data_IF_754947130011
#
_entry.id   IF_754947130011
#
_cell.length_a   1.000
_cell.length_b   1.000
_cell.length_c   1.000
_cell.angle_alpha   90.00
_cell.angle_beta   90.00
_cell.angle_gamma   90.00
#
_symmetry.space_group_name_H-M   'P 1'
#
loop_
_entity.id
_entity.type
_entity.pdbx_description
1 polymer ?
#
# COMPACT_ATOMS: atom_id res chain seq x y z
N UNK A 1 -0.99 -21.20 15.61
CA UNK A 1 -0.92 -20.81 14.18
C UNK A 1 -2.33 -20.87 13.41
N UNK A 2 -2.96 -21.34 12.97
CA UNK A 2 -4.30 -21.16 12.45
C UNK A 2 -5.22 -19.97 13.16
N UNK A 3 -5.31 -20.76 14.03
CA UNK A 3 -5.96 -19.58 14.66
C UNK A 3 -5.97 -17.74 15.19
N UNK A 4 -4.21 -18.02 15.08
CA UNK A 4 -3.39 -16.61 14.94
C UNK A 4 -3.85 -15.77 14.27
N UNK A 5 -3.19 -16.53 12.84
CA UNK A 5 -3.67 -15.98 11.14
C UNK A 5 -5.16 -15.75 11.38
N UNK A 6 -6.09 -16.69 11.82
CA UNK A 6 -7.73 -16.37 11.70
C UNK A 6 -7.80 -14.69 12.56
N UNK A 7 -7.06 -14.85 13.85
CA UNK A 7 -7.25 -13.54 14.62
C UNK A 7 -7.02 -12.31 14.23
N UNK A 8 -6.25 -12.28 13.33
CA UNK A 8 -5.37 -11.12 12.81
C UNK A 8 -6.14 -10.79 11.16
N UNK A 9 -6.32 -11.81 10.78
CA UNK A 9 -6.74 -11.09 9.30
C UNK A 9 -8.76 -11.08 9.71
N UNK A 10 -9.24 -12.04 10.23
CA UNK A 10 -11.00 -11.51 10.51
C UNK A 10 -11.26 -9.93 10.50
N UNK A 11 -10.68 -9.67 11.46
CA UNK A 11 -10.98 -7.98 12.02
C UNK A 11 -10.96 -7.00 10.76
N UNK A 12 -10.18 -6.91 9.93
CA UNK A 12 -9.94 -6.94 8.21
C UNK A 12 -11.19 -7.09 7.42
N UNK A 13 -11.81 -8.60 7.15
CA UNK A 13 -12.62 -9.08 6.55
C UNK A 13 -13.88 -8.52 7.12
N UNK A 14 -14.50 -8.50 8.61
CA UNK A 14 -15.24 -8.31 9.21
C UNK A 14 -15.78 -6.71 9.28
N UNK A 15 -14.34 -5.75 8.71
CA UNK A 15 -14.57 -4.40 8.76
C UNK A 15 -14.96 -3.59 7.44
N UNK A 16 -14.31 -4.63 6.32
CA UNK A 16 -14.34 -4.68 5.03
C UNK A 16 -16.02 -4.78 4.38
N UNK A 17 -16.53 -6.24 5.28
CA UNK A 17 -17.78 -6.32 5.29
C UNK A 17 -19.00 -5.51 5.91
N UNK A 18 -19.05 -4.60 6.88
CA UNK A 18 -19.55 -3.94 7.66
C UNK A 18 -19.30 -2.64 6.72
N UNK A 19 -18.68 -1.64 5.80
CA UNK A 19 -18.38 -0.99 4.82
C UNK A 19 -19.40 -1.44 3.82
N UNK A 20 -19.33 -3.10 3.27
CA UNK A 20 -20.33 -3.50 2.38
C UNK A 20 -21.74 -3.35 2.69
N UNK A 21 -22.19 -3.93 4.30
CA UNK A 21 -23.78 -3.56 4.72
C UNK A 21 -23.81 -2.38 5.10
N UNK A 22 -23.09 -1.41 5.39
CA UNK A 22 -23.41 -0.25 5.50
C UNK A 22 -23.78 0.39 4.37
N UNK A 23 -23.45 0.21 3.25
CA UNK A 23 -24.09 0.82 1.68
C UNK A 23 -24.82 -0.05 1.20
N UNK A 24 -25.19 -1.46 1.77
CA UNK A 24 -26.47 -1.94 1.31
C UNK A 24 -27.67 -1.36 2.16
N UNK A 25 -26.93 -1.18 2.96
CA UNK A 25 -28.60 -0.77 4.25
C UNK A 25 -28.42 1.06 3.52
N UNK A 26 -27.82 1.69 2.84
CA UNK A 26 -28.17 2.91 2.07
C UNK A 26 -27.73 3.89 3.34
N UNK A 27 -26.81 3.04 4.33
CA UNK A 27 -25.97 4.34 5.15
C UNK A 27 -25.65 5.04 4.70
N UNK A 28 -24.57 4.62 3.78
CA UNK A 28 -23.52 5.26 3.14
C UNK A 28 -23.60 4.88 1.40
N UNK A 29 -23.08 5.94 0.77
CA UNK A 29 -23.75 6.27 -0.74
C UNK A 29 -22.23 6.30 -1.10
N UNK A 30 -22.12 6.29 -2.55
CA UNK A 30 -20.93 6.07 -3.42
C UNK A 30 -20.29 7.32 -3.29
N UNK A 31 -21.17 8.46 -2.49
CA UNK A 31 -20.62 9.98 -2.51
C UNK A 31 -19.66 9.99 -1.14
N UNK A 32 -19.73 9.06 -0.22
CA UNK A 32 -19.06 9.24 1.15
C UNK A 32 -17.92 8.68 1.26
N UNK A 33 -17.76 7.44 0.48
CA UNK A 33 -16.67 6.66 0.27
C UNK A 33 -15.02 7.74 -0.11
N UNK A 34 -15.79 8.78 -1.47
CA UNK A 34 -14.43 9.77 -1.36
C UNK A 34 -14.22 10.69 0.01
N UNK A 35 -15.79 11.05 0.35
CA UNK A 35 -14.97 11.65 1.99
C UNK A 35 -14.39 11.13 2.89
N UNK A 36 -14.45 9.85 3.01
CA UNK A 36 -13.92 8.90 3.99
C UNK A 36 -12.61 8.71 3.42
N UNK A 37 -11.72 8.63 1.70
CA UNK A 37 -11.27 8.55 1.46
C UNK A 37 -9.94 9.87 1.83
N UNK A 38 -10.68 10.83 1.47
CA UNK A 38 -9.62 12.55 2.29
C UNK A 38 -9.59 12.66 3.55
N UNK A 39 -9.73 12.04 4.22
CA UNK A 39 -9.88 12.23 5.41
C UNK A 39 -8.58 11.06 5.69
N UNK A 40 -8.54 10.19 5.06
CA UNK A 40 -7.62 8.86 5.48
C UNK A 40 -6.29 9.25 4.86
N UNK A 41 -6.48 9.51 3.25
CA UNK A 41 -5.40 9.81 2.95
C UNK A 41 -4.82 11.16 3.15
N UNK A 42 -5.18 12.60 3.50
CA UNK A 42 -4.73 13.61 4.13
C UNK A 42 -4.39 14.06 5.13
N UNK A 43 -5.39 13.54 6.89
CA UNK A 43 -4.70 13.11 7.84
C UNK A 43 -4.35 12.08 8.06
N UNK A 44 -5.19 11.08 8.49
CA UNK A 44 -4.91 9.55 9.14
C UNK A 44 -3.99 9.00 8.82
N UNK A 45 -3.50 8.76 7.43
CA UNK A 45 -2.14 8.15 6.64
C UNK A 45 -0.97 8.66 6.95
N UNK A 46 -1.28 9.92 6.76
CA UNK A 46 0.26 10.86 7.04
C UNK A 46 0.69 10.57 8.11
N UNK A 47 0.37 10.80 9.28
CA UNK A 47 -0.09 10.88 10.58
C UNK A 47 0.85 9.27 11.32
N UNK A 48 -0.22 8.19 10.61
CA UNK A 48 0.33 7.06 10.88
C UNK A 48 1.85 6.61 10.22
N UNK A 49 1.80 7.54 8.81
CA UNK A 49 3.39 7.01 8.40
C UNK A 49 4.39 7.89 9.07
N UNK A 50 4.29 8.86 9.35
CA UNK A 50 4.86 9.92 10.15
C UNK A 50 5.44 9.24 11.66
N UNK A 51 4.14 8.81 12.23
CA UNK A 51 4.30 8.11 13.95
C UNK A 51 5.11 6.76 13.60
N UNK A 52 4.80 6.11 12.70
CA UNK A 52 5.61 4.57 12.23
C UNK A 52 6.73 4.86 11.95
N UNK A 53 7.52 5.76 11.20
CA UNK A 53 8.35 6.32 11.32
C UNK A 53 9.62 6.48 12.00
N UNK A 54 9.27 7.16 12.73
CA UNK A 54 9.98 8.12 13.89
C UNK A 54 9.99 7.18 15.10
N UNK A 55 9.00 6.20 15.42
CA UNK A 55 9.45 5.06 16.28
C UNK A 55 10.85 3.81 15.99
N UNK A 56 11.21 3.68 14.53
CA UNK A 56 11.89 3.23 13.72
C UNK A 56 13.41 3.53 14.49
N UNK A 57 14.11 2.40 15.28
CA UNK A 57 15.50 2.73 15.81
C UNK A 57 16.13 2.82 14.79
N UNK A 58 17.71 3.15 14.90
CA UNK A 58 18.98 3.29 13.75
C UNK A 58 19.76 1.89 14.00
N UNK A 59 19.69 1.72 15.58
CA UNK A 59 20.00 0.30 16.00
C UNK A 59 19.20 -1.03 15.27
N UNK A 60 17.99 -1.05 15.30
CA UNK A 60 16.81 -1.97 14.05
C UNK A 60 17.51 -1.96 12.99
N UNK A 61 17.46 -0.93 12.28
CA UNK A 61 17.78 -0.72 10.52
C UNK A 61 19.53 -1.17 10.62
N UNK A 62 20.19 -1.45 11.59
CA UNK A 62 21.87 -2.12 11.16
C UNK A 62 21.82 -3.41 11.80
N UNK A 63 20.93 -4.13 12.62
CA UNK A 63 21.38 -5.12 13.49
C UNK A 63 20.88 -6.73 12.61
N UNK A 64 20.02 -6.57 12.07
CA UNK A 64 19.37 -7.54 10.76
C UNK A 64 19.46 -7.30 8.94
N UNK A 65 21.19 -6.63 8.76
CA UNK A 65 21.09 -6.28 7.37
C UNK A 65 20.40 -7.25 6.01
N UNK A 66 20.77 -8.54 6.49
CA UNK A 66 20.21 -9.59 5.93
C UNK A 66 18.51 -9.74 5.43
N UNK A 67 17.76 -8.85 6.54
CA UNK A 67 15.97 -8.75 6.67
C UNK A 67 16.24 -7.70 5.68
N UNK A 68 16.81 -6.48 6.26
CA UNK A 68 16.12 -5.36 5.46
C UNK A 68 16.29 -5.36 3.96
N UNK A 69 17.75 -6.17 3.58
CA UNK A 69 17.78 -6.52 2.13
C UNK A 69 16.77 -7.10 1.23
N UNK A 70 16.50 -8.20 2.22
CA UNK A 70 15.55 -8.84 1.88
C UNK A 70 14.23 -7.91 1.20
N UNK A 71 13.44 -7.78 2.42
CA UNK A 71 12.50 -7.10 2.46
C UNK A 71 12.63 -5.70 0.73
N UNK A 72 13.71 -5.32 0.95
CA UNK A 72 13.95 -3.55 0.11
C UNK A 72 13.48 -4.74 -1.26
N UNK A 73 14.72 -5.80 -1.24
CA UNK A 73 14.83 -6.17 -2.67
C UNK A 73 13.25 -6.97 -2.59
N UNK A 74 12.96 -7.57 -2.11
CA UNK A 74 11.43 -8.09 -2.40
C UNK A 74 9.75 -7.35 -2.96
N UNK A 75 10.05 -5.92 -1.91
CA UNK A 75 9.62 -5.10 -2.09
C UNK A 75 9.24 -4.02 -3.57
N UNK A 76 10.64 -3.54 -3.65
CA UNK A 76 11.44 -2.42 -4.28
C UNK A 76 11.23 -3.52 -5.70
N UNK A 77 11.95 -4.35 -5.64
CA UNK A 77 12.58 -5.14 -7.02
C UNK A 77 10.86 -5.67 -7.43
N UNK A 78 9.95 -6.38 -6.75
CA UNK A 78 8.93 -6.74 -6.98
C UNK A 78 7.91 -5.59 -8.08
N UNK A 79 8.57 -4.53 -7.24
CA UNK A 79 6.75 -3.51 -7.58
C UNK A 79 7.99 -3.01 -8.91
N UNK A 80 8.83 -2.69 -9.17
CA UNK A 80 9.86 -2.50 -10.66
C UNK A 80 9.57 -3.40 -11.34
N UNK A 81 9.67 -4.43 -10.89
CA UNK A 81 9.52 -6.01 -11.96
C UNK A 81 8.37 -5.96 -12.89
N UNK A 82 6.45 -6.09 -11.72
CA UNK A 82 5.68 -5.80 -12.17
C UNK A 82 5.00 -4.30 -12.86
N UNK A 83 6.03 -3.34 -12.68
CA UNK A 83 5.60 -2.32 -13.41
C UNK A 83 6.05 -2.50 -14.38
N UNK A 84 7.61 -2.53 -14.69
CA UNK A 84 8.31 -2.76 -16.07
C UNK A 84 7.48 -3.81 -17.03
N UNK A 85 7.05 -5.31 -16.42
CA UNK A 85 6.28 -6.50 -17.05
C UNK A 85 4.57 -5.39 -17.75
N UNK A 86 4.17 -4.63 -16.51
CA UNK A 86 2.74 -4.23 -17.50
C UNK A 86 3.11 -3.16 -18.00
N UNK A 87 4.13 -2.62 -18.34
CA UNK A 87 4.32 -1.10 -18.95
C UNK A 87 5.25 -1.35 -20.55
N UNK A 88 5.70 -2.56 -20.64
CA UNK A 88 6.61 -2.85 -21.47
C UNK A 88 6.12 -3.92 -22.28
N UNK A 89 5.45 -5.04 -21.85
CA UNK A 89 5.42 -6.51 -21.94
C UNK A 89 3.69 -6.61 -22.41
N UNK A 90 2.82 -6.01 -21.51
CA UNK A 90 1.43 -5.84 -21.72
C UNK A 90 1.05 -4.51 -22.03
N UNK A 91 1.84 -3.41 -22.33
CA UNK A 91 1.61 -2.63 -23.11
C UNK A 91 0.68 -1.64 -21.69
N UNK A 92 0.19 -1.91 -20.86
CA UNK A 92 -0.81 -1.26 -19.92
C UNK A 92 -0.62 0.17 -19.76
N UNK A 93 -1.31 1.05 -19.55
CA UNK A 93 -1.28 2.66 -19.39
C UNK A 93 -0.72 2.52 -17.67
N UNK A 94 0.04 4.12 -17.49
CA UNK A 94 1.23 3.94 -16.19
C UNK A 94 0.15 3.49 -14.99
N UNK A 95 -0.95 4.16 -15.17
CA UNK A 95 -1.56 4.43 -13.96
C UNK A 95 -2.19 2.92 -13.83
N UNK A 96 -2.29 2.14 -14.37
CA UNK A 96 -2.52 0.66 -14.05
C UNK A 96 -1.58 -0.12 -13.77
N UNK A 97 -1.23 -0.06 -14.59
CA UNK A 97 0.45 -0.32 -14.25
C UNK A 97 0.80 0.03 -12.80
N UNK A 98 0.92 1.46 -12.23
CA UNK A 98 1.53 1.57 -10.98
C UNK A 98 0.54 1.08 -10.06
N UNK A 99 -0.72 0.73 -10.20
CA UNK A 99 -1.83 0.28 -9.20
C UNK A 99 -1.61 -1.39 -9.01
N UNK A 100 -1.12 -1.65 -10.41
CA UNK A 100 -0.89 -3.51 -10.08
C UNK A 100 0.78 -3.72 -9.45
N UNK A 101 1.40 -2.94 -9.97
CA UNK A 101 2.63 -3.12 -9.07
C UNK A 101 2.13 -2.76 -7.36
N UNK A 102 1.62 -2.09 -7.46
CA UNK A 102 1.16 -1.06 -5.98
C UNK A 102 0.35 -2.57 -5.14
N UNK A 103 -0.48 -3.57 -6.02
CA UNK A 103 -0.87 -4.66 -5.47
C UNK A 103 -0.07 -5.83 -5.49
N UNK A 104 0.79 -5.97 -6.15
CA UNK A 104 1.58 -7.03 -6.09
C UNK A 104 2.87 -7.17 -5.31
N UNK A 105 3.15 -6.10 -5.16
CA UNK A 105 4.43 -5.60 -4.15
C UNK A 105 4.23 -4.89 -2.86
N UNK A 106 3.25 -4.23 -2.55
CA UNK A 106 2.92 -3.76 -0.94
C UNK A 106 2.42 -4.84 0.02
N UNK A 107 2.77 -5.08 0.95
CA UNK A 107 2.54 -5.37 1.83
C UNK A 107 1.42 -4.86 2.77
N UNK A 108 0.45 -5.03 3.52
CA UNK A 108 -0.08 -4.26 4.20
C UNK A 108 0.13 -4.15 6.00
N UNK A 109 1.50 -4.04 5.95
CA UNK A 109 2.14 -4.10 7.29
C UNK A 109 2.07 -3.14 8.20
N UNK A 110 1.91 -1.60 7.66
CA UNK A 110 1.87 -0.28 8.08
C UNK A 110 0.78 -0.60 9.35
N UNK A 111 -0.63 -1.38 8.41
CA UNK A 111 -1.78 -1.50 9.30
C UNK A 111 -2.34 -2.64 10.23
N UNK A 112 -1.88 -4.06 9.18
CA UNK A 112 -2.01 -4.95 10.13
C UNK A 112 -0.27 -5.81 10.77
N UNK A 113 0.51 -5.41 10.40
CA UNK A 113 1.50 -6.18 10.79
C UNK A 113 1.85 -6.15 12.33
N UNK A 114 0.96 -5.21 13.20
CA UNK A 114 1.73 -5.56 14.50
C UNK A 114 0.69 -6.41 15.09
N UNK A 115 -0.60 -6.71 14.54
CA UNK A 115 -1.51 -7.94 14.90
C UNK A 115 -0.97 -8.99 14.79
N UNK A 116 -0.91 -9.61 12.94
CA UNK A 116 -0.09 -10.73 12.64
C UNK A 116 1.11 -10.87 13.29
N UNK A 117 1.99 -10.11 13.14
CA UNK A 117 3.67 -10.51 13.39
C UNK A 117 3.58 -10.41 14.51
N UNK A 118 3.19 -9.03 15.70
CA UNK A 118 2.89 -9.15 17.25
C UNK A 118 2.73 -10.59 17.67
N UNK A 119 1.33 -11.28 17.36
CA UNK A 119 1.24 -12.25 17.93
C UNK A 119 1.75 -13.81 17.29
N UNK A 120 2.52 -13.56 16.50
CA UNK A 120 3.56 -14.29 15.94
C UNK A 120 4.71 -14.67 16.52
N UNK A 121 5.79 -13.37 16.40
CA UNK A 121 6.67 -13.30 16.86
C UNK A 121 7.04 -12.16 18.45
N UNK A 122 6.02 -11.66 19.11
CA UNK A 122 6.11 -11.13 20.64
C UNK A 122 6.92 -9.59 19.92
N UNK A 123 7.74 -9.57 20.64
CA UNK A 123 8.21 -8.15 20.63
C UNK A 123 9.56 -8.37 19.27
N UNK A 124 10.07 -9.05 18.86
CA UNK A 124 10.73 -9.15 17.34
C UNK A 124 10.17 -8.79 16.50
N UNK A 125 8.95 -8.95 16.55
CA UNK A 125 8.23 -8.05 15.18
C UNK A 125 8.37 -6.79 14.80
N UNK A 126 8.75 -6.22 15.86
CA UNK A 126 8.91 -4.86 15.50
C UNK A 126 10.17 -4.26 14.56
N UNK A 127 11.07 -5.21 14.23
CA UNK A 127 11.93 -5.52 13.33
C UNK A 127 11.40 -5.36 11.96
N UNK A 128 10.93 -6.59 11.60
CA UNK A 128 10.65 -6.74 10.43
C UNK A 128 9.06 -5.99 10.14
N UNK A 129 8.42 -5.24 10.68
CA UNK A 129 7.82 -4.21 10.28
C UNK A 129 8.07 -2.78 10.32
N UNK A 130 8.52 -2.21 10.82
CA UNK A 130 9.74 -0.85 11.39
C UNK A 130 10.37 -1.17 10.10
N UNK A 131 10.76 -1.92 9.03
CA UNK A 131 11.47 -2.05 7.56
C UNK A 131 11.01 -1.99 7.17
N UNK A 132 9.49 -3.14 6.67
CA UNK A 132 8.60 -3.37 5.89
C UNK A 132 7.81 -1.98 5.71
N UNK A 133 7.76 -1.20 6.41
CA UNK A 133 6.82 -0.02 6.80
C UNK A 133 7.31 0.99 6.20
N UNK A 134 8.92 1.19 6.18
CA UNK A 134 9.89 2.48 6.47
C UNK A 134 10.31 2.05 4.43
N UNK A 135 10.47 1.36 3.83
CA UNK A 135 10.63 1.07 2.60
C UNK A 135 9.42 1.15 1.76
N UNK A 136 8.11 0.79 2.37
CA UNK A 136 7.00 1.06 1.53
C UNK A 136 6.94 2.37 1.54
N UNK A 137 6.58 3.26 2.78
CA UNK A 137 6.04 4.51 2.56
C UNK A 137 6.94 5.68 2.44
N UNK A 138 8.41 5.31 2.46
CA UNK A 138 9.32 6.15 1.61
C UNK A 138 9.90 5.97 -0.03
N UNK A 139 8.97 4.51 -0.99
CA UNK A 139 9.86 4.34 -2.23
C UNK A 139 8.24 3.71 -2.45
N UNK A 140 7.54 3.04 -2.68
CA UNK A 140 6.28 2.54 -3.00
C UNK A 140 5.02 2.92 -2.87
N UNK A 141 4.66 4.07 -1.71
CA UNK A 141 3.94 4.98 -1.89
C UNK A 141 3.86 5.96 -2.20
N UNK A 142 5.25 6.53 -2.14
CA UNK A 142 5.02 8.42 -3.15
C UNK A 142 5.45 7.56 -4.84
N UNK A 143 5.82 6.51 -4.94
CA UNK A 143 6.15 6.23 -6.44
C UNK A 143 4.91 5.99 -7.48
N UNK A 144 4.00 4.98 -6.38
CA UNK A 144 2.58 4.93 -6.51
C UNK A 144 1.63 6.50 -7.44
N UNK A 145 1.94 7.13 -6.26
CA UNK A 145 1.36 8.61 -6.20
C UNK A 145 1.88 8.98 -7.10
N UNK A 146 3.29 9.46 -7.44
CA UNK A 146 3.51 10.09 -8.34
C UNK A 146 3.07 9.51 -9.89
N UNK A 147 3.06 8.49 -10.03
CA UNK A 147 3.01 8.08 -11.46
C UNK A 147 1.56 8.33 -11.67
N UNK A 148 0.48 7.95 -10.93
CA UNK A 148 -1.07 8.17 -11.41
C UNK A 148 -0.68 9.49 -11.26
N UNK A 149 -0.48 10.81 -10.30
CA UNK A 149 -0.43 12.53 -11.18
C UNK A 149 0.15 12.53 -12.42
N UNK A 150 1.35 11.99 -12.38
CA UNK A 150 1.23 11.98 -14.06
C UNK A 150 0.41 11.82 -14.89
N UNK A 151 -0.05 10.58 -14.71
CA UNK A 151 -0.60 10.11 -15.48
C UNK A 151 -2.12 11.00 -15.90
N UNK A 152 -2.65 11.36 -14.78
CA UNK A 152 -4.08 12.13 -14.50
C UNK A 152 -3.45 13.74 -15.30
N UNK A 153 -2.29 14.05 -15.71
CA UNK A 153 -2.19 15.04 -16.04
C UNK A 153 -2.25 14.78 -17.98
N UNK A 154 -1.75 13.54 -17.98
CA UNK A 154 -1.68 13.33 -20.20
C UNK A 154 -3.59 13.09 -20.68
N UNK A 155 -4.60 12.78 -19.55
CA UNK A 155 -5.90 12.60 -19.29
C UNK A 155 -6.59 13.82 -19.43
N UNK A 156 -6.09 14.97 -19.12
CA UNK A 156 -6.88 16.21 -18.95
C UNK A 156 -7.05 16.80 -20.58
N UNK A 157 -6.33 16.45 -21.18
CA UNK A 157 -6.61 17.21 -23.02
C UNK A 157 -8.18 16.77 -23.44
N UNK A 158 -8.54 18.20 -23.65
CA UNK A 158 -10.08 18.51 -23.79
C UNK A 158 -10.93 17.63 -24.85
N UNK A 159 -11.23 16.29 -24.58
CA UNK A 159 -12.22 15.59 -25.53
C UNK A 159 -13.57 15.37 -24.82
N UNK A 160 -14.58 15.64 -25.11
CA UNK A 160 -15.35 15.07 -24.61
C UNK A 160 -16.40 15.38 -23.13
N UNK A 161 -17.20 16.55 -23.16
CA UNK A 161 -18.05 16.80 -22.22
C UNK A 161 -18.85 18.67 -22.92
N UNK A 162 -19.87 18.00 -23.20
CA UNK A 162 -20.95 19.42 -23.65
C UNK A 162 -20.74 20.37 -22.35
N UNK A 163 -20.42 21.86 -23.30
CA UNK A 163 -20.24 23.18 -22.18
C UNK A 163 -19.35 24.00 -22.73
N UNK A 164 -19.11 24.12 -23.92
CA UNK A 164 -18.73 25.43 -24.45
C UNK A 164 -17.96 26.42 -23.63
N UNK A 165 -16.61 27.24 -23.71
CA UNK A 165 -16.30 28.31 -24.09
C UNK A 165 -15.09 27.91 -24.66
N UNK A 166 -15.40 28.42 -25.70
CA UNK A 166 -13.80 28.96 -26.37
C UNK A 166 -12.46 29.51 -26.07
N UNK A 167 -11.55 28.71 -25.68
CA UNK A 167 -10.35 29.15 -25.75
C UNK A 167 -9.35 28.65 -26.42
N UNK A 168 -8.79 29.68 -27.61
CA UNK A 168 -8.11 29.27 -28.51
C UNK A 168 -6.70 27.68 -27.81
N UNK A 169 -7.05 27.37 -28.86
CA UNK A 169 -5.74 26.10 -29.05
C UNK A 169 -4.44 26.59 -29.30
N UNK A 170 -3.88 26.98 -27.94
CA UNK A 170 -2.41 26.96 -27.33
C UNK A 170 -1.22 25.36 -28.43
N UNK A 171 -0.93 25.41 -29.05
CA UNK A 171 0.40 24.53 -29.69
C UNK A 171 0.82 23.95 -29.43
N UNK A 172 0.93 22.70 -28.16
CA UNK A 172 2.19 22.21 -27.26
C UNK A 172 3.48 22.56 -27.48
N UNK A 173 4.17 23.43 -27.24
CA UNK A 173 5.34 23.71 -27.45
C UNK A 173 6.25 22.57 -26.89
N UNK A 174 7.34 21.91 -27.14
CA UNK A 174 7.71 20.76 -26.55
C UNK A 174 8.51 21.47 -25.52
N UNK A 175 8.86 22.30 -24.93
CA UNK A 175 9.03 22.85 -23.19
C UNK A 175 7.74 23.09 -22.34
N UNK A 176 7.24 22.77 -22.65
CA UNK A 176 5.46 22.56 -21.57
C UNK A 176 5.81 21.15 -21.47
N UNK A 177 6.28 20.25 -21.72
CA UNK A 177 5.91 19.08 -21.01
C UNK A 177 6.88 18.90 -19.38
N UNK A 178 8.04 19.33 -20.09
CA UNK A 178 9.36 19.86 -18.93
C UNK A 178 8.63 20.45 -17.65
N UNK A 179 7.92 21.64 -17.92
CA UNK A 179 7.88 22.53 -16.98
C UNK A 179 5.99 21.64 -16.35
N UNK A 180 5.56 20.98 -17.01
CA UNK A 180 4.22 20.42 -16.33
C UNK A 180 4.61 18.78 -15.40
N UNK A 181 5.78 18.32 -15.78
CA UNK A 181 6.70 17.18 -15.28
C UNK A 181 7.01 17.96 -13.96
N UNK A 182 7.58 18.91 -13.88
CA UNK A 182 8.12 19.75 -12.72
C UNK A 182 7.15 20.49 -11.96
N UNK A 183 5.86 20.89 -12.21
CA UNK A 183 5.21 21.56 -11.27
C UNK A 183 4.63 20.49 -10.96
N UNK A 184 4.06 19.10 -11.64
CA UNK A 184 3.07 18.04 -11.20
C UNK A 184 4.05 17.52 -9.81
N UNK A 185 5.41 17.07 -10.24
CA UNK A 185 6.18 16.81 -9.36
C UNK A 185 6.32 17.42 -7.60
N UNK A 186 6.11 19.33 -7.96
CA UNK A 186 6.44 20.00 -7.04
C UNK A 186 4.82 19.60 -6.13
N UNK A 187 3.57 19.38 -6.67
CA UNK A 187 3.02 19.33 -6.29
C UNK A 187 2.65 17.81 -5.48
N UNK A 188 3.20 16.72 -5.91
CA UNK A 188 2.96 15.51 -5.69
C UNK A 188 3.83 15.36 -4.11
N UNK A 189 5.18 16.09 -4.26
CA UNK A 189 5.68 16.15 -3.02
C UNK A 189 5.50 17.25 -2.23
N UNK A 190 4.61 18.26 -2.24
CA UNK A 190 3.78 19.05 -0.96
C UNK A 190 2.39 18.22 -0.69
N UNK A 191 2.06 16.89 -1.08
CA UNK A 191 1.40 15.85 -0.41
C UNK A 191 1.22 15.05 0.87
N UNK A 192 0.74 15.46 2.18
CA UNK A 192 1.57 15.08 2.99
C UNK A 192 1.82 13.59 2.97
N UNK A 193 1.11 12.72 2.50
CA UNK A 193 1.17 11.23 2.49
C UNK A 193 3.08 10.84 2.23
N UNK A 194 3.49 11.70 1.34
CA UNK A 194 4.81 12.20 0.51
C UNK A 194 6.58 12.67 1.67
N UNK A 195 5.72 13.77 2.44
CA UNK A 195 6.86 14.45 2.98
C UNK A 195 6.49 13.42 4.72
N UNK A 196 5.08 13.42 4.62
CA UNK A 196 5.32 12.84 6.52
C UNK A 196 6.42 12.31 6.86
N UNK A 197 6.43 10.74 6.03
CA UNK A 197 7.59 9.61 6.27
C UNK A 197 8.98 10.06 6.15
N UNK A 198 9.16 10.99 5.06
CA UNK A 198 10.85 11.71 4.62
C UNK A 198 10.92 12.08 6.17
N UNK A 199 10.12 13.38 6.51
CA UNK A 199 10.08 14.13 7.92
C UNK A 199 10.81 12.86 9.04
N UNK A 200 9.93 11.68 9.08
CA UNK A 200 9.38 11.17 10.45
C UNK A 200 11.30 10.68 10.22
N UNK A 201 11.59 10.13 8.58
CA UNK A 201 12.92 9.52 8.66
C UNK A 201 13.72 10.56 8.86
N UNK A 202 14.03 11.63 8.53
CA UNK A 202 14.61 13.05 8.60
C UNK A 202 15.35 13.04 10.43
N UNK A 203 13.81 12.91 11.05
CA UNK A 203 13.91 12.72 12.99
C UNK A 203 14.94 12.18 12.98
N UNK A 204 14.93 10.55 13.08
CA UNK A 204 15.61 9.04 12.88
C UNK A 204 17.01 9.37 12.63
N UNK A 205 17.16 9.95 12.03
CA UNK A 205 18.82 10.10 10.82
C UNK A 205 18.88 11.20 11.77
N UNK A 206 18.65 12.41 12.45
CA UNK A 206 19.59 13.33 13.42
C UNK A 206 19.26 12.93 14.44
N UNK A 207 18.71 11.80 15.01
CA UNK A 207 18.80 11.52 16.22
C UNK A 207 17.73 12.22 17.19
N UNK A 208 16.58 12.50 16.69
CA UNK A 208 15.92 13.56 17.80
C UNK A 208 14.75 12.38 18.09
N UNK A 209 14.55 12.59 19.31
CA UNK A 209 13.68 11.82 20.51
C UNK A 209 12.52 13.11 20.18
N UNK A 210 11.18 11.95 19.71
CA UNK A 210 9.93 12.61 19.68
C UNK A 210 9.28 12.25 20.91
N UNK A 211 9.06 13.03 22.08
CA UNK A 211 8.18 12.61 23.20
C UNK A 211 7.03 11.48 22.97
N UNK A 212 6.81 10.53 23.66
CA UNK A 212 6.18 9.62 23.74
C UNK A 212 4.58 9.55 23.76
N UNK A 213 4.14 10.84 24.50
CA UNK A 213 3.14 11.36 24.08
C UNK A 213 2.52 12.15 23.00
N UNK A 214 3.52 12.78 22.43
CA UNK A 214 3.12 13.52 21.00
C UNK A 214 2.85 12.39 19.85
N UNK A 215 3.74 11.22 20.10
CA UNK A 215 4.10 9.79 19.14
C UNK A 215 2.71 9.17 19.18
N UNK A 216 2.13 9.06 20.68
CA UNK A 216 0.84 8.50 21.12
C UNK A 216 -0.17 9.54 20.67
N UNK A 217 -0.37 10.45 20.63
CA UNK A 217 -1.19 11.27 20.15
C UNK A 217 -1.00 11.70 18.52
N UNK A 218 -0.66 11.72 17.74
CA UNK A 218 -0.17 11.44 16.10
C UNK A 218 -0.75 9.85 15.76
N UNK A 219 -0.41 8.86 16.56
CA UNK A 219 -0.72 7.67 16.11
C UNK A 219 -2.45 7.31 16.72
N UNK A 220 -3.09 7.79 17.45
CA UNK A 220 -4.04 7.35 17.37
C UNK A 220 -5.46 8.10 16.28
N UNK A 221 -4.92 8.92 15.62
CA UNK A 221 -5.55 9.22 14.28
C UNK A 221 -4.99 8.04 13.24
N UNK A 222 -4.20 7.85 13.25
CA UNK A 222 -3.55 6.97 11.96
C UNK A 222 -3.98 5.80 12.26
N UNK A 223 -4.02 4.95 13.30
CA UNK A 223 -4.13 3.83 13.76
C UNK A 223 -6.10 3.49 13.24
N UNK A 224 -6.93 4.64 13.15
CA UNK A 224 -8.02 4.58 12.68
C UNK A 224 -8.03 4.40 10.78
N UNK A 225 -6.52 4.84 10.33
CA UNK A 225 -6.74 4.82 8.73
C UNK A 225 -6.84 3.42 8.31
N UNK A 226 -6.44 2.57 8.90
CA UNK A 226 -6.86 1.33 8.39
C UNK A 226 -8.28 0.76 8.47
N UNK A 227 -8.66 0.37 9.41
CA UNK A 227 -10.36 0.33 10.03
C UNK A 227 -10.63 1.20 8.86
N UNK A 228 -10.98 2.44 8.97
CA UNK A 228 -11.41 3.12 7.92
C UNK A 228 -11.46 3.15 6.54
N UNK A 229 -9.76 2.73 6.36
CA UNK A 229 -9.98 2.18 4.68
C UNK A 229 -10.40 1.24 3.87
N UNK A 230 -10.04 0.37 4.91
CA UNK A 230 -11.39 -1.13 5.01
C UNK A 230 -12.85 -0.99 4.72
N UNK A 231 -13.29 0.08 5.35
CA UNK A 231 -14.74 0.12 5.78
C UNK A 231 -15.09 0.72 4.67
N UNK A 232 -14.41 2.64 3.59
CA UNK A 232 -14.56 2.86 2.81
C UNK A 232 -14.56 1.85 1.48
N UNK A 233 -13.49 0.69 1.54
CA UNK A 233 -13.51 -0.04 0.56
C UNK A 233 -14.50 -1.68 0.61
N UNK A 234 -15.31 -1.36 1.54
CA UNK A 234 -16.87 -1.80 1.82
C UNK A 234 -17.48 -1.48 1.33
N UNK A 235 -18.01 0.30 0.94
CA UNK A 235 -18.87 1.14 0.53
C UNK A 235 -18.47 1.06 -1.27
N UNK A 236 -17.13 1.13 -1.64
CA UNK A 236 -16.81 0.77 -2.98
C UNK A 236 -16.83 -0.34 -3.34
N UNK A 237 -16.83 -1.27 -3.02
CA UNK A 237 -17.05 -3.05 -3.07
C UNK A 237 -18.75 -3.15 -3.56
N UNK A 238 -19.35 -2.70 -2.67
CA UNK A 238 -20.87 -2.44 -2.78
C UNK A 238 -21.72 -1.76 -3.95
N UNK A 239 -21.52 -0.69 -4.20
CA UNK A 239 -21.46 0.21 -4.91
C UNK A 239 -20.84 -0.14 -6.34
N UNK A 240 -19.51 -1.05 -6.68
CA UNK A 240 -19.28 -1.55 -7.84
C UNK A 240 -18.85 -3.00 -7.65
N UNK A 241 -19.40 -3.21 -9.05
CA UNK A 241 -19.56 -5.14 -9.49
C UNK A 241 -18.07 -5.72 -9.28
N UNK A 242 -18.12 -6.85 -8.02
CA UNK A 242 -16.95 -7.40 -7.70
C UNK A 242 -16.12 -8.04 -9.21
N UNK A 243 -14.79 -6.91 -9.84
CA UNK A 243 -14.26 -7.62 -11.16
C UNK A 243 -12.93 -8.41 -10.32
N UNK A 244 -13.52 -9.56 -11.08
CA UNK A 244 -12.17 -10.76 -11.05
C UNK A 244 -11.91 -10.87 -12.42
N UNK A 245 -11.31 -10.74 -13.00
CA UNK A 245 -10.60 -10.75 -13.94
C UNK A 245 -9.01 -11.52 -14.21
N UNK A 246 -8.01 -11.82 -15.11
CA UNK A 246 -7.29 -12.68 -14.92
C UNK A 246 -5.98 -11.13 -14.71
N UNK A 247 -5.78 -10.07 -14.44
CA UNK A 247 -5.11 -9.23 -13.89
C UNK A 247 -5.42 -9.16 -12.67
N UNK A 248 -6.37 -9.49 -11.85
CA UNK A 248 -6.59 -9.24 -10.52
C UNK A 248 -6.19 -10.54 -10.09
N UNK A 249 -6.46 -11.82 -10.70
CA UNK A 249 -5.97 -12.57 -10.03
C UNK A 249 -4.33 -12.78 -10.03
N UNK A 250 -4.22 -12.34 -11.09
CA UNK A 250 -2.40 -12.17 -11.35
C UNK A 250 -1.37 -11.48 -10.17
N UNK A 251 -2.31 -10.50 -10.35
CA UNK A 251 -1.60 -9.39 -9.07
C UNK A 251 -1.73 -9.82 -8.00
N UNK A 252 -2.83 -10.40 -7.56
CA UNK A 252 -2.86 -11.27 -6.21
C UNK A 252 -2.43 -12.55 -5.89
N UNK A 253 -2.26 -13.32 -7.23
CA UNK A 253 -1.51 -14.32 -7.12
C UNK A 253 0.40 -14.15 -6.64
N UNK A 254 0.64 -12.91 -7.73
CA UNK A 254 2.42 -12.46 -7.02
C UNK A 254 2.31 -12.24 -5.96
N UNK A 255 1.08 -11.18 -5.26
CA UNK A 255 1.52 -10.71 -3.68
C UNK A 255 1.27 -11.56 -2.65
N UNK A 256 0.49 -12.91 -2.84
CA UNK A 256 0.28 -14.14 -1.73
C UNK A 256 0.84 -15.31 -2.00
N UNK A 257 1.27 -15.44 -2.83
CA UNK A 257 2.36 -16.47 -3.27
C UNK A 257 3.40 -16.53 -3.65
N UNK A 258 3.90 -15.28 -5.04
CA UNK A 258 4.53 -15.85 -5.42
C UNK A 258 5.88 -14.79 -4.42
N UNK A 259 5.45 -13.58 -4.11
CA UNK A 259 6.39 -12.74 -3.33
C UNK A 259 6.94 -13.59 -2.20
N UNK A 260 6.18 -14.16 -1.31
CA UNK A 260 6.53 -14.72 -0.56
C UNK A 260 7.79 -16.11 -0.80
N UNK A 261 6.74 -16.99 -1.48
CA UNK A 261 7.58 -17.92 -1.54
C UNK A 261 9.06 -17.27 -2.37
N UNK A 262 9.28 -16.53 -3.59
CA UNK A 262 10.71 -15.77 -3.66
C UNK A 262 11.41 -15.20 -2.40
N UNK A 263 10.86 -14.93 -1.79
CA UNK A 263 11.52 -14.57 -0.12
C UNK A 263 12.21 -15.89 0.69
N UNK A 264 11.37 -16.56 0.60
CA UNK A 264 12.10 -18.02 0.83
C UNK A 264 12.99 -18.56 0.23
N UNK A 265 12.66 -18.82 -1.22
CA UNK A 265 13.76 -19.55 -1.47
C UNK A 265 15.07 -18.75 -1.71
N UNK A 266 14.71 -17.17 -1.76
CA UNK A 266 16.25 -16.33 -2.07
C UNK A 266 16.81 -16.73 -0.52
N UNK A 267 16.42 -16.46 1.01
CA UNK A 267 16.42 -16.76 1.84
C UNK A 267 17.57 -18.01 2.08
N UNK A 268 16.69 -18.79 1.93
CA UNK A 268 17.42 -20.34 2.17
C UNK A 268 18.64 -20.46 0.97
N UNK A 269 18.22 -20.01 -0.01
CA UNK A 269 19.29 -20.14 -0.97
C UNK A 269 20.85 -19.32 -0.35
N UNK A 270 20.57 -18.52 0.68
CA UNK A 270 21.51 -17.61 0.74
C UNK A 270 21.94 -17.94 2.15
N UNK A 271 21.82 -19.30 2.79
CA UNK A 271 21.97 -20.27 3.79
C UNK A 271 21.70 -19.76 4.75
N UNK A 272 20.41 -18.60 4.44
CA UNK A 272 19.51 -18.11 6.62
C UNK A 272 18.68 -19.15 6.76
N UNK A 273 19.06 -18.93 8.08
CA UNK A 273 17.40 -19.71 8.51
C UNK A 273 16.91 -18.95 9.33
N UNK A 274 15.85 -19.88 10.14
CA UNK A 274 14.93 -19.32 11.14
C UNK A 274 15.51 -18.51 12.43
N UNK A 275 15.26 -17.33 12.86
CA UNK A 275 14.16 -16.54 12.72
C UNK A 275 13.92 -15.60 11.63
N UNK A 276 14.94 -15.47 11.10
CA UNK A 276 15.30 -14.02 10.25
C UNK A 276 13.84 -14.32 8.77
N UNK A 277 14.13 -15.83 8.66
CA UNK A 277 13.67 -16.63 7.18
C UNK A 277 12.08 -16.20 7.30
N UNK A 278 11.74 -16.79 8.40
CA UNK A 278 10.26 -16.90 8.88
C UNK A 278 9.84 -15.62 8.75
N UNK A 279 10.47 -14.24 9.64
CA UNK A 279 10.34 -12.94 9.75
C UNK A 279 10.33 -12.04 8.17
N UNK A 280 11.29 -12.50 7.53
CA UNK A 280 10.95 -12.40 6.14
C UNK A 280 9.58 -12.35 5.27
N UNK A 281 9.36 -13.61 5.42
CA UNK A 281 8.56 -14.68 4.25
C UNK A 281 7.02 -14.13 4.85
N UNK A 282 6.85 -14.29 6.39
CA UNK A 282 5.86 -13.78 6.84
C UNK A 282 5.29 -12.92 6.68
N UNK A 283 6.22 -11.83 6.91
CA UNK A 283 6.32 -9.76 6.35
C UNK A 283 5.27 -9.66 5.24
N UNK A 284 6.25 -10.80 4.08
CA UNK A 284 5.80 -10.20 2.38
C UNK A 284 4.49 -11.11 2.33
N UNK A 285 4.14 -12.00 3.28
CA UNK A 285 2.86 -12.99 2.98
C UNK A 285 1.54 -12.01 3.18
N UNK A 286 1.85 -11.40 4.41
CA UNK A 286 0.53 -10.00 4.44
C UNK A 286 -0.10 -9.69 3.27
N UNK A 287 -1.65 -9.65 3.43
CA UNK A 287 -2.29 -9.13 2.09
C UNK A 287 -1.90 -8.40 1.70
N UNK A 288 -2.31 -7.15 0.53
CA UNK A 288 -1.94 -5.83 -0.20
C UNK A 288 -2.83 -4.96 0.66
N UNK A 289 -2.13 -3.94 0.66
CA UNK A 289 -2.12 -2.65 1.42
C UNK A 289 -3.86 -1.74 0.85
N UNK A 290 -4.78 -1.79 1.69
CA UNK A 290 -5.93 -0.60 1.55
C UNK A 290 -6.34 0.35 0.81
N UNK A 291 -4.41 0.93 0.90
CA UNK A 291 -4.23 2.54 0.18
C UNK A 291 -4.52 2.35 -1.29
N UNK A 292 -4.07 1.09 -1.41
CA UNK A 292 -4.61 0.33 -3.39
C UNK A 292 -6.03 1.02 -3.66
N UNK A 293 -6.73 1.05 -2.88
CA UNK A 293 -8.35 1.21 -3.31
C UNK A 293 -8.64 3.06 -3.02
N UNK A 294 -7.90 3.31 -1.99
CA UNK A 294 -8.09 4.91 -1.80
C UNK A 294 -7.03 5.53 -3.11
N UNK A 295 -5.95 5.04 -3.40
CA UNK A 295 -5.71 5.92 -5.10
C UNK A 295 -6.86 5.24 -5.60
N UNK A 296 -7.10 4.41 -6.11
CA UNK A 296 -8.23 4.00 -7.28
C UNK A 296 -9.38 5.02 -6.97
N UNK A 297 -9.81 5.31 -6.09
CA UNK A 297 -10.77 5.97 -5.90
C UNK A 297 -10.40 7.61 -6.06
N UNK A 298 -9.37 7.99 -5.59
CA UNK A 298 -8.55 9.62 -6.03
C UNK A 298 -8.64 9.96 -6.83
N UNK A 299 -7.69 8.65 -7.79
CA UNK A 299 -7.66 9.05 -9.54
C UNK A 299 -8.81 8.64 -10.44
N UNK A 300 -9.75 7.72 -9.71
CA UNK A 300 -10.45 7.60 -10.74
C UNK A 300 -10.68 6.28 -11.87
N UNK A 301 -9.32 5.24 -11.19
CA UNK A 301 -9.08 4.30 -11.91
C UNK A 301 -9.00 2.98 -11.45
N UNK A 302 -9.66 2.09 -12.08
CA UNK A 302 -10.15 0.62 -11.86
C UNK A 302 -10.29 0.44 -10.31
N UNK A 303 -11.30 1.06 -9.90
CA UNK A 303 -11.78 0.86 -8.37
C UNK A 303 -12.29 -0.43 -8.13
N UNK A 304 -13.12 -0.67 -9.14
CA UNK A 304 -13.82 -2.46 -9.23
C UNK A 304 -12.59 -3.29 -8.62
N UNK A 305 -11.51 -3.17 -9.94
CA UNK A 305 -10.49 -3.85 -9.90
C UNK A 305 -9.51 -4.19 -8.45
N UNK A 306 -8.87 -2.45 -7.84
CA UNK A 306 -8.58 -2.42 -6.80
C UNK A 306 -9.20 -2.79 -5.59
N UNK A 307 -10.90 -2.66 -5.60
CA UNK A 307 -11.55 -3.36 -4.23
C UNK A 307 -11.57 -4.99 -4.26
N UNK A 308 -11.70 -5.50 -5.51
CA UNK A 308 -12.11 -6.66 -5.48
C UNK A 308 -10.02 -7.84 -5.38
N UNK A 309 -9.27 -6.94 -5.53
CA UNK A 309 -8.19 -7.31 -5.26
C UNK A 309 -7.46 -7.39 -4.13
N UNK A 310 -7.88 -6.38 -3.18
CA UNK A 310 -7.80 -6.35 -1.42
C UNK A 310 -8.72 -7.25 -0.80
N UNK A 311 -9.65 -7.86 -1.21
CA UNK A 311 -10.89 -8.60 -0.96
C UNK A 311 -10.22 -10.12 -0.89
N UNK A 312 -9.71 -9.94 -2.24
CA UNK A 312 -9.31 -11.65 -2.83
C UNK A 312 -7.84 -11.79 -2.04
N UNK A 313 -7.31 -10.81 -1.98
CA UNK A 313 -5.42 -10.87 -0.96
C UNK A 313 -5.92 -11.22 -0.06
N UNK A 314 -6.90 -10.38 1.20
CA UNK A 314 -7.27 -10.96 2.38
C UNK A 314 -7.64 -12.51 2.47
N UNK A 315 -8.78 -12.61 1.98
CA UNK A 315 -9.49 -13.96 2.35
C UNK A 315 -7.94 -15.24 1.46
N UNK A 316 -7.16 -14.85 0.45
CA UNK A 316 -6.62 -15.93 -0.06
C UNK A 316 -5.50 -16.25 0.87
N UNK A 317 -4.70 -14.66 1.97
CA UNK A 317 -4.18 -14.74 2.79
C UNK A 317 -3.96 -15.57 3.88
N UNK A 318 -4.89 -15.94 4.24
CA UNK A 318 -5.55 -17.10 5.33
C UNK A 318 -4.66 -17.81 5.06
N UNK A 319 -5.22 -18.85 3.69
CA UNK A 319 -4.41 -19.66 3.54
C UNK A 319 -3.11 -19.84 3.40
N UNK A 320 -2.78 -19.12 3.01
CA UNK A 320 -0.92 -18.85 2.04
C UNK A 320 -0.06 -18.51 3.17
N UNK A 321 -0.25 -17.55 4.32
CA UNK A 321 0.18 -17.38 5.27
C UNK A 321 0.49 -18.49 6.14
N UNK A 322 -0.65 -19.55 6.05
CA UNK A 322 -0.85 -21.01 6.95
C UNK A 322 -0.03 -21.49 6.03
N UNK A 323 -0.30 -21.62 4.62
CA UNK A 323 1.21 -23.09 4.28
C UNK A 323 2.44 -22.14 4.68
N UNK A 324 3.04 -20.82 4.28
CA UNK A 324 4.12 -20.45 4.45
C UNK A 324 4.54 -20.65 5.76
N UNK A 325 4.45 -20.31 7.24
CA UNK A 325 4.27 -21.18 8.27
C UNK A 325 4.73 -22.11 8.86
N UNK A 326 3.88 -23.06 7.85
CA UNK A 326 4.19 -24.42 7.96
C UNK A 326 5.46 -25.20 7.15
N UNK A 327 5.96 -24.18 6.10
CA UNK A 327 7.07 -24.47 5.30
C UNK A 327 8.48 -23.79 5.94
N UNK A 328 8.34 -22.72 6.83
CA UNK A 328 9.29 -22.12 7.67
C UNK A 328 9.04 -22.17 9.59
N UNK A 329 9.11 -24.01 10.04
CA UNK A 329 8.81 -24.01 11.33
C UNK A 329 10.08 -23.70 12.08
#
# INVERSE_FOLDING_TARGET
>A
MLATVLGAVLPMVVTLLLGFVAAWHHDFGSRDAPILNRMVLVYAVPLALFAGTVTTSRAQLSQDIPLVIALCVSIIGLYGAVLLLCRWTLRLPMNISALAALTAAAPAVPFVGPAILGDLFGSASAIPISIASLVINLTVVPATLLLLSLNAAEGDSPGTGLGAQRGKAVASRPGSQLSLLTAKLGETIKEPIVWAPVLGFLFVLAGLRIPQIVVHSLSMLGQASGGVALFASGIVLAGAAIKVNGRVLSAVFLKIVLQPALVLLAMRWLGYRNPIVNEAVLTTAIPCMPILIMFAVKYHVAEAEAASAVLLSVIGSVITMGIFLLLTP
#
